data_IF_556958085261
#
_entry.id   IF_556958085261
#
_cell.length_a   1.000
_cell.length_b   1.000
_cell.length_c   1.000
_cell.angle_alpha   90.00
_cell.angle_beta   90.00
_cell.angle_gamma   90.00
#
_symmetry.space_group_name_H-M   'P 1'
#
loop_
_entity.id
_entity.type
_entity.pdbx_description
1 polymer ?
#
# COMPACT_ATOMS: atom_id res chain seq x y z
N UNK A 1 28.11 38.69 -6.73
CA UNK A 1 26.94 39.66 -6.83
C UNK A 1 25.86 38.30 -7.12
N UNK A 2 26.40 37.47 -7.69
CA UNK A 2 25.15 36.16 -8.08
C UNK A 2 24.53 35.39 -7.05
N UNK A 3 25.36 35.47 -6.05
CA UNK A 3 24.55 34.74 -4.49
C UNK A 3 23.65 35.79 -3.89
N UNK A 4 22.92 37.30 -4.44
CA UNK A 4 22.66 37.58 -3.55
C UNK A 4 21.11 37.56 -4.77
N UNK A 5 21.01 37.13 -6.08
CA UNK A 5 19.92 36.93 -6.65
C UNK A 5 19.22 35.80 -6.28
N UNK A 6 19.40 34.85 -5.23
CA UNK A 6 18.90 33.39 -5.32
C UNK A 6 18.32 33.91 -4.03
N UNK A 7 18.60 34.94 -2.82
CA UNK A 7 17.72 34.93 -1.78
C UNK A 7 16.30 34.74 -1.70
N UNK A 8 15.59 34.75 -2.64
CA UNK A 8 13.85 34.98 -2.50
C UNK A 8 13.56 33.61 -3.35
N UNK A 9 14.10 32.29 -3.41
CA UNK A 9 13.62 31.43 -3.64
C UNK A 9 13.73 30.35 -2.46
N UNK A 10 12.08 30.68 -2.22
CA UNK A 10 11.67 29.60 -0.71
C UNK A 10 12.24 29.04 -1.24
N UNK A 11 13.28 28.33 -0.57
CA UNK A 11 13.67 26.80 0.00
C UNK A 11 12.08 26.17 0.10
N UNK A 12 12.04 25.20 -0.17
CA UNK A 12 10.94 24.40 0.07
C UNK A 12 11.93 23.12 1.28
N UNK A 13 11.29 23.92 2.00
CA UNK A 13 11.87 23.03 3.38
C UNK A 13 11.22 21.69 2.99
N UNK A 14 11.72 20.94 2.58
CA UNK A 14 11.09 19.57 2.14
C UNK A 14 12.08 18.98 3.44
N UNK A 15 11.00 18.72 4.74
CA UNK A 15 11.12 18.27 6.18
C UNK A 15 12.11 16.75 6.09
N UNK A 16 13.31 16.95 5.81
CA UNK A 16 14.27 16.07 6.07
C UNK A 16 14.44 14.92 7.25
N UNK A 17 14.00 13.69 7.17
CA UNK A 17 14.08 13.27 8.40
C UNK A 17 15.88 12.41 8.59
N UNK A 18 16.42 11.91 9.69
CA UNK A 18 17.40 11.13 9.61
C UNK A 18 17.01 9.40 10.26
N UNK A 19 17.22 8.70 10.02
CA UNK A 19 17.34 6.91 9.98
C UNK A 19 18.16 6.93 10.93
N UNK A 20 17.07 6.64 13.09
CA UNK A 20 17.86 6.46 14.11
C UNK A 20 18.26 4.98 13.54
N UNK A 21 17.88 4.02 13.34
CA UNK A 21 17.79 3.01 13.48
C UNK A 21 16.91 1.63 12.80
N UNK A 22 16.84 0.93 11.69
CA UNK A 22 16.54 0.04 11.51
C UNK A 22 16.38 -1.44 11.20
N UNK A 23 15.51 -2.21 11.46
CA UNK A 23 15.52 -3.64 11.52
C UNK A 23 14.14 -4.50 10.89
N UNK A 24 13.56 -5.67 10.46
CA UNK A 24 12.35 -5.86 10.41
C UNK A 24 11.51 -5.28 9.63
N UNK A 25 11.67 -4.31 8.53
CA UNK A 25 11.06 -4.19 7.91
C UNK A 25 10.46 -2.53 8.26
N UNK A 26 11.41 -2.44 9.45
CA UNK A 26 11.01 -0.58 10.06
C UNK A 26 12.01 0.03 10.10
N UNK A 27 11.89 1.31 10.08
CA UNK A 27 12.82 2.07 10.22
C UNK A 27 12.24 3.04 11.16
N UNK A 28 13.12 3.72 12.23
CA UNK A 28 12.89 4.76 13.45
C UNK A 28 13.38 5.93 12.44
N UNK A 29 12.86 6.98 12.58
CA UNK A 29 13.37 8.30 11.63
C UNK A 29 13.05 9.62 12.95
N UNK A 30 14.01 10.71 13.24
CA UNK A 30 14.13 11.78 13.28
C UNK A 30 13.74 12.72 12.81
N UNK A 31 13.38 13.54 13.17
CA UNK A 31 12.83 15.31 12.33
C UNK A 31 11.90 15.28 11.21
N UNK A 32 11.20 14.11 11.22
CA UNK A 32 9.94 14.57 10.75
C UNK A 32 8.80 14.94 11.30
N UNK A 33 9.03 15.76 11.84
CA UNK A 33 7.63 16.57 12.55
C UNK A 33 6.36 17.12 12.52
N UNK A 34 6.68 17.27 11.31
CA UNK A 34 4.87 17.83 10.63
C UNK A 34 4.08 16.37 9.94
N UNK A 35 5.01 15.27 9.44
CA UNK A 35 4.38 14.16 8.55
C UNK A 35 3.37 13.63 8.94
N UNK A 36 2.52 13.35 8.88
CA UNK A 36 0.73 12.55 8.99
C UNK A 36 1.25 11.04 8.83
N UNK A 37 0.44 10.37 9.34
CA UNK A 37 -0.11 8.87 9.74
C UNK A 37 -0.57 8.52 8.50
N UNK A 38 0.00 7.47 7.80
CA UNK A 38 -0.19 6.94 6.47
C UNK A 38 0.44 7.43 5.55
N UNK A 39 1.33 8.80 5.23
CA UNK A 39 2.00 9.65 4.54
C UNK A 39 2.63 8.60 4.10
N UNK A 40 3.11 8.65 2.42
CA UNK A 40 4.87 8.08 2.47
C UNK A 40 5.46 8.59 2.39
N UNK A 41 6.84 8.15 2.46
CA UNK A 41 8.46 9.10 2.57
C UNK A 41 8.93 7.77 1.24
N UNK A 42 10.44 9.31 1.14
CA UNK A 42 11.47 8.18 0.15
C UNK A 42 12.45 8.56 1.27
N UNK A 43 13.36 7.30 0.93
CA UNK A 43 14.36 6.83 1.36
C UNK A 43 15.80 7.69 0.57
N UNK A 44 17.13 7.62 0.36
CA UNK A 44 18.24 8.26 -0.09
C UNK A 44 18.32 6.65 -1.41
N UNK A 45 18.07 5.71 -0.62
CA UNK A 45 18.01 4.85 -2.10
C UNK A 45 16.98 4.52 -2.75
N UNK A 46 16.02 5.77 -2.65
CA UNK A 46 14.89 5.41 -3.59
C UNK A 46 13.72 4.68 -2.58
N UNK A 47 13.91 3.97 -2.11
CA UNK A 47 12.72 3.09 -0.94
C UNK A 47 11.86 4.18 -0.59
N UNK A 48 11.04 3.46 -0.50
CA UNK A 48 9.14 4.36 -0.10
C UNK A 48 9.22 3.46 0.64
N UNK A 49 8.27 4.21 2.03
CA UNK A 49 7.74 3.63 2.99
C UNK A 49 6.54 4.31 3.57
N UNK A 50 5.66 4.02 4.45
CA UNK A 50 4.54 4.86 5.00
C UNK A 50 5.09 5.25 6.27
N UNK A 51 4.65 6.25 6.70
CA UNK A 51 4.71 6.80 8.23
C UNK A 51 3.38 6.31 8.67
N UNK A 52 3.39 5.57 10.31
CA UNK A 52 2.49 4.61 11.18
C UNK A 52 2.77 5.20 12.40
N UNK A 53 3.24 5.19 12.92
CA UNK A 53 3.37 5.90 14.50
C UNK A 53 4.02 7.02 14.39
N UNK A 54 3.64 7.86 15.03
CA UNK A 54 4.54 9.22 15.56
C UNK A 54 4.41 9.84 17.10
N UNK A 55 6.19 8.90 17.32
CA UNK A 55 5.98 9.91 18.58
C UNK A 55 6.94 10.82 18.68
N UNK A 56 6.70 11.38 19.92
CA UNK A 56 7.31 12.81 20.20
C UNK A 56 8.69 13.34 20.02
N UNK A 57 9.59 11.92 19.76
CA UNK A 57 10.80 12.24 18.96
C UNK A 57 11.67 11.51 17.67
N UNK A 58 10.52 10.89 17.52
CA UNK A 58 10.60 9.75 16.57
C UNK A 58 9.35 9.47 15.66
N UNK A 59 9.50 8.81 14.48
CA UNK A 59 8.76 8.11 13.29
C UNK A 59 9.21 7.00 12.91
N UNK A 60 8.08 5.91 13.60
CA UNK A 60 7.51 3.96 13.23
C UNK A 60 7.64 4.68 11.82
N UNK A 61 8.44 4.28 10.75
CA UNK A 61 7.85 4.02 9.09
C UNK A 61 8.38 2.22 8.57
N UNK A 62 7.33 1.97 8.38
CA UNK A 62 6.97 0.83 7.48
C UNK A 62 7.80 1.04 6.08
N UNK A 63 8.57 -0.04 5.66
CA UNK A 63 9.49 0.29 4.54
C UNK A 63 8.54 -0.99 3.51
N UNK A 64 8.41 -0.44 2.77
CA UNK A 64 7.89 -0.92 1.47
C UNK A 64 9.15 -2.20 0.47
N UNK A 65 9.14 -2.99 0.37
CA UNK A 65 10.14 -4.14 -0.15
C UNK A 65 11.63 -4.26 0.92
N UNK A 66 12.79 -4.86 0.62
CA UNK A 66 14.02 -4.40 0.65
C UNK A 66 14.29 -3.58 1.92
N UNK A 67 14.84 -3.79 3.31
CA UNK A 67 15.23 -2.87 3.85
C UNK A 67 16.88 -2.70 4.09
N UNK A 68 17.80 -3.97 3.42
CA UNK A 68 18.99 -4.38 3.42
C UNK A 68 19.94 -2.97 3.26
N UNK A 69 19.38 -2.08 2.41
CA UNK A 69 20.26 -1.05 1.66
C UNK A 69 20.38 0.54 2.34
N UNK A 70 19.01 0.26 3.46
CA UNK A 70 19.47 1.67 4.58
C UNK A 70 19.89 1.20 5.60
N UNK A 71 20.85 2.56 5.57
CA UNK A 71 21.40 2.77 6.59
C UNK A 71 20.91 3.57 7.97
N UNK A 72 21.31 3.09 9.07
CA UNK A 72 21.46 4.51 10.04
C UNK A 72 22.16 5.79 9.65
N UNK A 73 21.55 7.12 9.88
CA UNK A 73 21.71 8.37 9.34
C UNK A 73 21.31 8.21 8.08
N UNK A 74 20.69 7.30 6.64
CA UNK A 74 20.18 8.11 5.99
C UNK A 74 19.37 9.19 5.59
N UNK A 75 18.98 9.81 4.91
CA UNK A 75 18.09 10.84 4.53
C UNK A 75 16.54 10.38 3.95
N UNK A 76 15.58 10.61 5.01
CA UNK A 76 14.45 10.40 4.65
C UNK A 76 13.70 11.52 4.34
N UNK A 77 12.88 11.82 3.58
CA UNK A 77 12.03 12.92 2.81
C UNK A 77 10.71 12.37 2.77
N UNK A 78 9.76 13.40 2.86
CA UNK A 78 8.72 13.48 3.26
C UNK A 78 7.83 14.00 1.32
N UNK A 79 7.25 12.83 0.94
CA UNK A 79 5.93 12.83 -0.46
C UNK A 79 5.23 14.35 -0.24
N UNK A 80 4.53 14.43 1.32
CA UNK A 80 3.30 15.10 1.22
C UNK A 80 1.98 14.37 0.48
N UNK A 81 2.52 13.16 0.35
CA UNK A 81 1.22 12.40 -0.11
C UNK A 81 1.13 11.10 1.13
N UNK A 82 -0.55 10.94 1.03
CA UNK A 82 -0.85 9.55 1.51
C UNK A 82 -0.25 8.68 0.72
N UNK A 83 -0.61 7.30 1.33
CA UNK A 83 -0.08 6.16 0.19
C UNK A 83 -1.11 5.86 -0.67
N UNK A 84 -1.17 5.97 -1.66
CA UNK A 84 -1.77 5.86 -3.19
C UNK A 84 -1.32 4.81 -4.18
N UNK A 85 -2.17 4.69 -4.77
CA UNK A 85 -2.03 2.81 -5.83
C UNK A 85 -2.72 3.32 -6.80
N UNK A 86 -2.23 3.46 -7.96
CA UNK A 86 -2.33 3.02 -9.64
C UNK A 86 -3.99 2.21 -9.60
N UNK A 87 -4.98 3.13 -10.40
CA UNK A 87 -6.68 2.16 -9.92
C UNK A 87 -6.96 2.53 -11.85
N UNK A 88 -7.45 1.25 -12.18
CA UNK A 88 -8.20 1.66 -13.54
C UNK A 88 -8.41 0.13 -14.08
N UNK A 89 -8.84 0.09 -15.56
CA UNK A 89 -9.00 -0.93 -16.50
C UNK A 89 -7.83 -1.61 -16.68
N UNK A 90 -6.99 -0.55 -17.13
CA UNK A 90 -5.02 -0.79 -17.12
C UNK A 90 -4.33 -2.03 -16.38
N UNK A 91 -4.84 -2.08 -15.40
CA UNK A 91 -4.53 -2.87 -14.37
C UNK A 91 -4.77 -4.17 -14.74
N UNK A 92 -5.89 -4.44 -15.74
CA UNK A 92 -6.37 -5.87 -16.06
C UNK A 92 -5.24 -6.61 -17.00
N UNK A 93 -5.23 -7.88 -16.75
CA UNK A 93 -4.15 -8.78 -17.12
C UNK A 93 -2.70 -8.06 -16.55
N UNK A 94 -2.40 -7.28 -15.70
CA UNK A 94 -0.80 -6.65 -15.23
C UNK A 94 -0.73 -7.58 -13.83
N UNK A 95 1.02 -7.62 -13.96
CA UNK A 95 0.78 -8.29 -12.36
C UNK A 95 1.89 -6.80 -12.00
N UNK A 96 1.46 -6.16 -10.71
CA UNK A 96 1.97 -5.55 -9.88
C UNK A 96 2.17 -5.67 -8.23
N UNK A 97 3.36 -4.76 -7.96
CA UNK A 97 3.57 -5.13 -6.42
C UNK A 97 2.71 -4.13 -5.43
N UNK A 98 2.31 -4.13 -4.42
CA UNK A 98 1.78 -3.41 -3.58
C UNK A 98 1.92 -1.82 -3.82
N UNK A 99 2.49 -1.49 -4.41
CA UNK A 99 2.59 0.32 -4.45
C UNK A 99 2.01 0.30 -6.47
N UNK A 100 1.17 -0.54 -6.91
CA UNK A 100 1.30 -0.56 -8.14
C UNK A 100 2.75 -0.78 -9.38
N UNK A 101 3.53 -1.19 -8.85
CA UNK A 101 4.45 -0.61 -9.57
C UNK A 101 4.69 -2.05 -10.82
N UNK A 102 4.69 -2.01 -11.67
CA UNK A 102 4.55 -3.32 -12.51
C UNK A 102 5.74 -3.88 -12.69
N UNK A 103 5.64 -5.27 -12.34
CA UNK A 103 6.60 -6.30 -11.96
C UNK A 103 6.32 -8.07 -13.06
N UNK A 104 5.96 -7.51 -14.13
CA UNK A 104 5.24 -8.17 -15.38
C UNK A 104 6.28 -8.33 -16.62
N UNK A 105 7.00 -7.41 -16.54
CA UNK A 105 7.96 -7.42 -17.84
C UNK A 105 7.54 -6.79 -18.90
N UNK A 106 6.15 -5.97 -18.64
CA UNK A 106 5.64 -5.86 -19.89
C UNK A 106 5.22 -3.57 -19.61
N UNK A 107 5.89 -3.77 -19.39
CA UNK A 107 6.80 -1.95 -19.34
C UNK A 107 5.69 -1.07 -18.13
N UNK A 108 6.23 0.09 -18.18
CA UNK A 108 5.38 0.61 -17.19
C UNK A 108 3.65 1.00 -17.15
N UNK A 109 2.61 1.38 -16.94
CA UNK A 109 1.24 1.40 -16.66
C UNK A 109 1.09 2.85 -17.19
N UNK A 110 -0.14 2.59 -17.60
CA UNK A 110 -0.38 4.00 -17.90
C UNK A 110 -1.91 4.85 -17.16
N UNK A 111 -2.05 3.84 -16.20
CA UNK A 111 -3.33 4.60 -15.29
C UNK A 111 -3.41 6.16 -14.69
N UNK A 112 -3.79 6.40 -14.83
CA UNK A 112 -4.42 8.27 -14.95
C UNK A 112 -4.92 8.43 -13.33
N UNK A 113 -5.52 7.46 -12.87
CA UNK A 113 -6.24 7.44 -11.54
C UNK A 113 -5.78 6.33 -10.54
N UNK A 114 -5.83 7.57 -9.50
CA UNK A 114 -5.15 6.91 -8.02
C UNK A 114 -6.24 6.98 -6.90
N UNK A 115 -6.05 5.92 -6.13
CA UNK A 115 -6.79 5.94 -5.13
C UNK A 115 -5.74 5.42 -3.71
N UNK A 116 -6.43 6.10 -2.43
CA UNK A 116 -5.40 6.04 -0.87
C UNK A 116 -5.84 4.56 -1.19
N UNK A 117 -4.56 3.61 -0.29
CA UNK A 117 -4.71 1.83 -0.18
C UNK A 117 -5.61 2.09 1.01
N UNK A 118 -5.33 2.98 2.18
CA UNK A 118 -6.60 2.32 3.49
C UNK A 118 -8.02 3.66 3.42
N UNK A 119 -8.61 2.69 3.38
CA UNK A 119 -9.90 3.26 2.89
C UNK A 119 -11.00 2.64 4.05
N UNK A 120 -11.54 3.27 5.33
CA UNK A 120 -12.16 3.10 5.91
C UNK A 120 -13.79 2.44 5.14
N UNK A 121 -13.67 1.21 5.13
CA UNK A 121 -15.12 0.31 5.11
C UNK A 121 -16.24 0.67 5.38
N UNK A 122 -17.48 0.66 4.37
CA UNK A 122 -18.88 1.26 4.66
C UNK A 122 -19.59 0.29 5.56
N UNK A 123 -20.51 1.03 6.35
CA UNK A 123 -20.82 0.11 7.79
C UNK A 123 -22.05 -0.04 6.95
N UNK A 124 -22.88 -0.71 7.63
CA UNK A 124 -23.69 -1.56 7.70
C UNK A 124 -24.79 -1.05 7.33
N UNK A 125 -25.25 0.35 7.36
CA UNK A 125 -26.65 1.07 6.75
C UNK A 125 -26.16 1.42 4.89
N UNK A 126 -25.07 1.73 4.62
CA UNK A 126 -24.80 1.96 3.09
C UNK A 126 -24.97 0.69 1.89
N UNK A 127 -24.62 -0.48 2.67
CA UNK A 127 -24.29 -1.62 2.18
C UNK A 127 -25.80 -2.31 1.84
N UNK A 128 -25.64 -2.85 0.56
CA UNK A 128 -26.92 -3.52 -0.07
C UNK A 128 -26.62 -4.93 0.54
N UNK A 129 -27.63 -5.95 0.76
CA UNK A 129 -27.49 -7.04 1.41
C UNK A 129 -27.41 -7.97 0.00
N UNK A 130 -26.95 -9.31 0.47
CA UNK A 130 -26.39 -9.94 -0.79
C UNK A 130 -27.37 -10.64 -1.78
N UNK A 131 -27.67 -10.39 -2.64
CA UNK A 131 -29.24 -10.43 -3.86
C UNK A 131 -28.46 -10.98 -5.03
N UNK A 132 -27.64 -11.19 -5.66
CA UNK A 132 -26.83 -12.08 -6.95
C UNK A 132 -26.57 -12.87 -6.80
N UNK A 133 -26.33 -14.30 -7.06
CA UNK A 133 -26.10 -15.53 -6.85
C UNK A 133 -24.66 -15.51 -7.80
N UNK A 134 -23.69 -15.87 -7.50
CA UNK A 134 -22.48 -16.20 -8.02
C UNK A 134 -22.12 -18.13 -8.62
N UNK A 135 -22.14 -17.79 -9.62
CA UNK A 135 -22.01 -19.25 -10.35
C UNK A 135 -20.66 -19.73 -10.09
N UNK A 136 -20.36 -20.60 -9.42
CA UNK A 136 -18.89 -21.15 -9.02
C UNK A 136 -18.64 -22.16 -9.90
N UNK A 137 -19.59 -22.97 -10.88
CA UNK A 137 -19.69 -23.67 -11.62
C UNK A 137 -19.42 -25.27 -11.66
N UNK A 138 -19.30 -25.33 -9.91
CA UNK A 138 -19.75 -26.76 -9.26
C UNK A 138 -21.07 -27.01 -8.84
N UNK A 139 -21.44 -27.69 -9.60
CA UNK A 139 -22.65 -28.24 -9.63
C UNK A 139 -23.33 -28.72 -7.85
N UNK A 140 -22.53 -28.96 -7.02
CA UNK A 140 -22.75 -29.21 -5.74
C UNK A 140 -23.01 -28.13 -4.84
N UNK A 141 -22.11 -27.34 -5.02
CA UNK A 141 -22.51 -25.79 -4.85
C UNK A 141 -23.53 -25.13 -5.41
N UNK A 142 -23.87 -25.05 -6.37
CA UNK A 142 -24.89 -24.05 -7.02
C UNK A 142 -26.12 -24.79 -7.14
N UNK A 143 -26.53 -25.75 -7.01
CA UNK A 143 -27.41 -26.80 -6.85
C UNK A 143 -27.99 -26.61 -5.24
N UNK A 144 -27.09 -27.05 -4.61
CA UNK A 144 -27.65 -27.47 -3.39
C UNK A 144 -27.34 -25.88 -2.25
N UNK A 145 -26.09 -25.61 -2.51
CA UNK A 145 -25.48 -24.26 -0.71
C UNK A 145 -24.90 -23.18 -1.99
N UNK A 146 -26.08 -22.61 -2.66
CA UNK A 146 -25.77 -21.40 -3.92
C UNK A 146 -24.68 -19.83 -3.31
N UNK A 147 -24.02 -19.89 -3.39
CA UNK A 147 -23.44 -18.41 -2.79
C UNK A 147 -23.54 -17.66 -3.63
N UNK A 148 -23.81 -16.04 -2.87
CA UNK A 148 -24.42 -14.88 -3.45
C UNK A 148 -22.75 -14.39 -3.79
N UNK A 149 -22.58 -13.15 -4.50
CA UNK A 149 -21.90 -12.02 -4.71
C UNK A 149 -21.52 -11.30 -3.07
N UNK A 150 -20.70 -11.26 -2.61
CA UNK A 150 -20.05 -10.31 -1.36
C UNK A 150 -20.36 -11.51 -0.25
N UNK A 151 -21.19 -12.29 -0.07
CA UNK A 151 -21.04 -13.38 1.14
C UNK A 151 -20.40 -14.00 1.39
N UNK A 152 -20.25 -14.06 2.88
CA UNK A 152 -18.49 -14.42 3.72
C UNK A 152 -18.79 -16.26 4.01
N UNK A 153 -17.94 -17.12 3.33
CA UNK A 153 -18.07 -18.46 3.58
C UNK A 153 -16.89 -18.86 4.38
N UNK A 154 -17.22 -19.98 5.07
CA UNK A 154 -16.31 -20.95 5.28
C UNK A 154 -15.40 -22.36 5.15
N UNK A 155 -14.71 -22.46 4.16
CA UNK A 155 -14.18 -23.67 3.56
C UNK A 155 -13.67 -24.24 5.01
N UNK A 156 -14.10 -25.13 5.27
CA UNK A 156 -13.86 -26.28 6.35
C UNK A 156 -12.96 -27.71 5.93
N UNK A 157 -12.02 -27.95 6.42
CA UNK A 157 -11.85 -29.34 6.55
C UNK A 157 -10.05 -29.84 6.62
N UNK A 158 -9.24 -31.16 6.88
CA UNK A 158 -8.17 -31.46 7.24
C UNK A 158 -7.48 -30.90 5.97
N UNK A 159 -5.81 -31.54 6.29
CA UNK A 159 -4.90 -30.95 5.42
C UNK A 159 -5.05 -32.08 4.34
N UNK A 160 -5.09 -31.23 3.11
CA UNK A 160 -4.90 -31.74 2.16
C UNK A 160 -6.27 -32.39 1.07
N UNK A 161 -7.20 -31.97 1.71
CA UNK A 161 -8.46 -32.28 1.58
C UNK A 161 -9.14 -31.45 0.02
N UNK A 162 -8.41 -30.38 -0.53
CA UNK A 162 -8.37 -29.97 -1.68
C UNK A 162 -9.45 -28.22 -1.55
N UNK A 163 -9.36 -27.72 0.18
CA UNK A 163 -10.04 -26.56 0.06
C UNK A 163 -9.65 -25.70 -0.31
N UNK A 164 -8.48 -25.09 -1.03
CA UNK A 164 -7.80 -24.59 -1.80
C UNK A 164 -8.08 -24.84 -3.58
N UNK A 165 -8.29 -25.70 -3.38
CA UNK A 165 -8.85 -25.96 -5.09
C UNK A 165 -10.17 -25.43 -5.31
N UNK A 166 -11.31 -25.79 -4.18
CA UNK A 166 -12.75 -25.29 -4.67
C UNK A 166 -12.32 -23.73 -4.48
N UNK A 167 -11.30 -23.32 -3.85
CA UNK A 167 -11.49 -21.43 -3.68
C UNK A 167 -11.08 -20.94 -5.22
N UNK A 168 -9.98 -21.46 -5.75
CA UNK A 168 -9.35 -21.31 -6.64
C UNK A 168 -10.11 -21.08 -8.50
N UNK A 169 -10.66 -22.64 -8.46
CA UNK A 169 -11.52 -22.94 -9.43
C UNK A 169 -12.44 -22.44 -9.48
#
# INVERSE_FOLDING_TARGET
KDQIKNFGEKAEISEIGKVLSVGDGIARVYGLDNVQAGEMVEFEDGSKGMALNLENDNVGVVIFGDDKNIKEGDTVKRTKAIVDVPVGKELLGRVVDGLGNPIDGKGPLSAKNKKRVEVKAPGIIPRQSVNEPMQTGLKSIDSLIPIGRGQRELIIGDRQTGKTAVAID
#
